data_IF_908265154290
#
_entry.id   IF_908265154290
#
_cell.length_a   1.000
_cell.length_b   1.000
_cell.length_c   1.000
_cell.angle_alpha   90.00
_cell.angle_beta   90.00
_cell.angle_gamma   90.00
#
_symmetry.space_group_name_H-M   'P 1'
#
loop_
_entity.id
_entity.type
_entity.pdbx_description
1 polymer ?
#
# COMPACT_ATOMS: atom_id res chain seq x y z
N UNK A 1 12.18 7.35 4.63
CA UNK A 1 12.15 6.27 5.31
C UNK A 1 12.33 4.79 5.00
N UNK A 2 13.02 3.73 5.74
CA UNK A 2 14.38 3.21 5.27
C UNK A 2 13.32 2.32 4.79
N UNK A 3 13.28 1.57 3.38
CA UNK A 3 12.28 0.26 2.76
C UNK A 3 13.31 -0.76 3.16
N UNK A 4 12.51 -1.83 3.76
CA UNK A 4 13.20 -3.08 3.92
C UNK A 4 13.66 -3.67 2.32
N UNK A 5 14.72 -4.76 2.07
CA UNK A 5 15.43 -4.92 0.77
C UNK A 5 14.76 -5.62 -0.17
N UNK A 6 13.94 -6.20 0.28
CA UNK A 6 13.04 -7.05 -0.50
C UNK A 6 12.11 -6.20 -0.86
N UNK A 7 11.53 -5.20 -0.46
CA UNK A 7 10.55 -4.30 -0.65
C UNK A 7 11.28 -3.17 -2.20
N UNK A 8 12.52 -2.70 -1.40
CA UNK A 8 12.96 -2.40 -2.36
C UNK A 8 13.46 -3.02 -4.33
N UNK A 9 14.33 -4.35 -3.74
CA UNK A 9 14.03 -5.14 -4.94
C UNK A 9 12.55 -5.28 -5.35
N UNK A 10 11.78 -5.65 -4.82
CA UNK A 10 9.89 -5.67 -5.50
C UNK A 10 9.53 -4.35 -6.58
N UNK A 11 10.24 -3.36 -5.84
CA UNK A 11 9.83 -2.09 -6.48
C UNK A 11 10.77 -1.37 -7.47
N UNK A 12 11.83 -2.05 -7.39
CA UNK A 12 13.10 -2.09 -8.35
C UNK A 12 12.61 -2.83 -9.99
N UNK A 13 12.38 -4.41 -9.38
CA UNK A 13 11.29 -4.93 -10.37
C UNK A 13 10.39 -4.66 -10.92
N UNK A 14 9.46 -3.68 -10.19
CA UNK A 14 8.18 -3.44 -11.05
C UNK A 14 8.79 -1.91 -11.72
N UNK A 15 9.92 -1.15 -11.54
CA UNK A 15 9.89 0.02 -12.13
C UNK A 15 10.70 -0.61 -13.78
N UNK A 16 11.48 -1.39 -13.61
CA UNK A 16 11.92 -2.31 -14.62
C UNK A 16 11.06 -2.54 -15.43
N UNK A 17 9.76 -3.67 -15.24
CA UNK A 17 9.51 -4.38 -16.14
C UNK A 17 8.04 -4.04 -16.38
N UNK A 18 7.06 -3.37 -15.60
CA UNK A 18 5.74 -2.73 -15.79
C UNK A 18 5.41 -1.42 -15.82
N UNK A 19 6.59 -0.06 -15.28
CA UNK A 19 6.45 1.31 -15.30
C UNK A 19 6.89 1.91 -16.47
N UNK A 20 5.71 1.93 -16.99
CA UNK A 20 5.29 2.95 -18.81
C UNK A 20 6.33 3.90 -18.79
N UNK A 21 7.03 4.59 -18.04
CA UNK A 21 8.00 5.73 -18.41
C UNK A 21 8.65 5.41 -16.74
N UNK A 22 9.53 4.48 -16.85
CA UNK A 22 10.78 4.26 -16.25
C UNK A 22 12.29 5.34 -16.04
N UNK A 23 12.06 5.85 -17.01
CA UNK A 23 13.17 6.98 -17.58
C UNK A 23 12.68 8.38 -16.91
N UNK A 24 11.41 8.63 -16.78
CA UNK A 24 10.97 9.49 -16.52
C UNK A 24 10.98 10.12 -14.86
N UNK A 25 12.15 11.09 -14.16
CA UNK A 25 11.79 11.07 -12.43
C UNK A 25 10.74 11.99 -12.36
N UNK A 26 9.99 12.50 -12.91
CA UNK A 26 8.66 12.98 -12.21
C UNK A 26 7.50 12.43 -12.91
N UNK A 27 7.76 10.89 -13.00
CA UNK A 27 6.49 10.26 -13.06
C UNK A 27 5.98 9.94 -11.80
N UNK A 28 4.83 9.97 -11.57
CA UNK A 28 4.62 9.21 -10.20
C UNK A 28 4.61 7.28 -10.07
N UNK A 29 5.22 7.15 -9.20
CA UNK A 29 5.63 5.48 -8.75
C UNK A 29 4.19 4.65 -9.29
N UNK A 30 3.04 5.02 -8.82
CA UNK A 30 2.17 4.38 -9.28
C UNK A 30 1.21 5.12 -10.31
N UNK A 31 0.70 4.87 -11.44
CA UNK A 31 -0.04 5.31 -12.13
C UNK A 31 -1.40 5.71 -11.91
N UNK A 32 -2.30 6.73 -12.15
CA UNK A 32 -3.57 7.15 -11.99
C UNK A 32 -4.09 6.02 -13.10
N UNK A 33 -5.37 6.28 -13.60
CA UNK A 33 -6.41 5.42 -14.76
C UNK A 33 -6.80 6.50 -15.19
N UNK A 34 -7.08 6.52 -16.57
CA UNK A 34 -8.12 7.07 -17.53
C UNK A 34 -9.45 6.46 -17.21
N UNK A 35 -10.34 7.78 -17.53
CA UNK A 35 -11.45 7.55 -17.38
C UNK A 35 -12.11 7.09 -19.05
N UNK A 36 -13.05 6.26 -19.22
CA UNK A 36 -13.00 5.84 -20.37
C UNK A 36 -14.01 6.80 -21.82
N UNK A 37 -14.18 7.99 -21.18
CA UNK A 37 -13.94 9.08 -22.59
C UNK A 37 -12.63 9.58 -23.14
N UNK A 38 -11.89 9.56 -22.15
CA UNK A 38 -10.16 10.15 -22.35
C UNK A 38 -9.68 9.15 -22.99
N UNK A 39 -9.40 7.52 -22.38
CA UNK A 39 -9.10 6.08 -23.36
C UNK A 39 -10.08 6.44 -24.32
N UNK A 40 -11.17 6.49 -25.09
CA UNK A 40 -11.49 6.45 -26.30
C UNK A 40 -11.01 7.55 -27.14
N UNK A 41 -10.94 8.97 -26.53
CA UNK A 41 -10.22 9.86 -27.30
C UNK A 41 -9.37 9.52 -27.54
N UNK A 42 -8.17 9.01 -26.84
CA UNK A 42 -6.97 8.84 -26.93
C UNK A 42 -6.79 7.53 -27.92
N UNK A 43 -7.62 6.77 -28.60
CA UNK A 43 -7.57 5.65 -29.29
C UNK A 43 -7.31 4.63 -28.63
N UNK A 44 -7.54 4.55 -27.05
CA UNK A 44 -6.84 3.47 -26.31
C UNK A 44 -7.82 2.42 -26.44
N UNK A 45 -7.25 1.01 -25.99
CA UNK A 45 -7.82 -0.39 -25.96
C UNK A 45 -8.84 -0.23 -24.35
N UNK A 46 -10.09 0.32 -24.56
CA UNK A 46 -10.62 0.25 -22.96
C UNK A 46 -11.06 -0.76 -22.31
N UNK A 47 -10.65 -1.99 -23.18
CA UNK A 47 -10.95 -3.68 -22.85
C UNK A 47 -9.43 -3.76 -21.80
N UNK A 48 -8.10 -3.69 -22.24
CA UNK A 48 -7.40 -3.98 -22.09
C UNK A 48 -7.22 -2.83 -20.44
N UNK A 49 -6.76 -3.30 -19.17
CA UNK A 49 -6.57 -2.32 -17.99
C UNK A 49 -5.22 -1.72 -18.31
N UNK A 50 -4.13 -2.55 -18.79
CA UNK A 50 -2.78 -1.65 -19.01
C UNK A 50 -2.78 -0.55 -19.66
N UNK A 51 -3.38 -0.54 -21.03
CA UNK A 51 -3.52 0.49 -21.84
C UNK A 51 -4.28 1.97 -21.52
N UNK A 52 -4.88 1.63 -20.07
CA UNK A 52 -5.60 2.72 -19.34
C UNK A 52 -5.12 3.00 -18.37
N UNK A 53 -3.52 2.82 -18.27
CA UNK A 53 -3.17 3.64 -17.26
C UNK A 53 -2.37 5.18 -17.31
N UNK A 54 -2.79 5.96 -16.80
CA UNK A 54 -1.94 7.26 -16.77
C UNK A 54 -0.85 8.14 -16.28
N UNK A 55 0.25 7.77 -16.74
CA UNK A 55 1.51 7.82 -16.00
C UNK A 55 1.95 9.44 -15.77
N UNK A 56 0.80 10.45 -16.32
CA UNK A 56 1.38 11.40 -15.69
C UNK A 56 0.41 11.85 -14.49
N UNK A 57 -0.60 11.20 -13.90
CA UNK A 57 -1.09 11.59 -12.81
C UNK A 57 -1.22 10.43 -11.81
N UNK A 58 -1.09 10.64 -10.63
CA UNK A 58 -0.47 9.58 -9.25
C UNK A 58 -2.47 8.84 -9.21
N UNK A 59 -1.96 8.03 -8.77
CA UNK A 59 -2.99 6.99 -8.03
C UNK A 59 -3.59 7.81 -7.24
N UNK A 60 -5.19 7.59 -7.25
CA UNK A 60 -6.24 7.98 -6.52
C UNK A 60 -6.46 7.05 -5.43
N UNK A 61 -6.25 7.40 -4.34
CA UNK A 61 -6.51 6.18 -3.46
C UNK A 61 -7.96 5.93 -2.87
N UNK A 62 -8.54 6.92 -3.20
CA UNK A 62 -10.11 6.85 -3.06
C UNK A 62 -10.52 5.40 -3.92
N UNK A 63 -9.88 5.30 -5.09
CA UNK A 63 -10.26 4.62 -6.38
C UNK A 63 -9.74 3.23 -5.95
N UNK A 64 -8.80 3.09 -5.35
CA UNK A 64 -8.01 1.98 -4.51
C UNK A 64 -8.42 1.41 -3.37
N UNK A 65 -8.93 2.16 -2.81
CA UNK A 65 -9.80 2.05 -1.47
C UNK A 65 -11.11 1.02 -1.92
N UNK A 66 -11.89 1.66 -2.84
CA UNK A 66 -13.21 1.26 -3.35
C UNK A 66 -13.44 0.01 -3.97
N UNK A 67 -12.06 0.13 -4.56
CA UNK A 67 -11.98 -0.99 -6.26
C UNK A 67 -11.31 -1.99 -5.41
N UNK A 68 -10.25 -2.39 -4.70
CA UNK A 68 -9.29 -3.16 -4.60
C UNK A 68 -9.43 -3.42 -2.98
N UNK A 69 -9.12 -2.47 -1.86
CA UNK A 69 -9.06 -2.26 -0.64
C UNK A 69 -10.24 -3.23 0.21
N UNK A 70 -11.85 -2.62 -0.21
CA UNK A 70 -12.86 -3.00 0.11
C UNK A 70 -13.06 -4.59 -0.19
N UNK A 71 -13.20 -4.63 -1.75
CA UNK A 71 -13.40 -6.31 -2.07
C UNK A 71 -12.44 -7.26 -1.57
N UNK A 72 -11.28 -6.87 -1.27
CA UNK A 72 -10.03 -7.89 -0.86
C UNK A 72 -10.56 -7.85 0.37
N UNK A 73 -10.64 -7.12 1.44
CA UNK A 73 -11.59 -7.25 3.23
C UNK A 73 -12.63 -8.15 3.06
N UNK A 74 -13.49 -7.94 2.10
CA UNK A 74 -14.82 -9.01 1.67
C UNK A 74 -14.88 -10.41 1.28
N UNK A 75 -13.43 -10.45 0.44
CA UNK A 75 -12.91 -11.92 -0.24
C UNK A 75 -12.23 -12.72 1.36
N UNK A 76 -11.68 -11.68 1.97
CA UNK A 76 -11.23 -12.39 2.95
C UNK A 76 -12.32 -12.62 4.74
N UNK A 77 -13.07 -12.38 4.43
CA UNK A 77 -13.99 -12.22 5.48
C UNK A 77 -13.75 -11.70 6.97
N UNK A 78 -12.70 -10.11 6.26
CA UNK A 78 -12.29 -9.30 7.33
C UNK A 78 -13.23 -8.32 7.66
N UNK A 79 -13.49 -7.54 8.89
CA UNK A 79 -14.52 -6.00 8.74
C UNK A 79 -13.66 -5.50 7.86
N UNK A 80 -14.89 -4.20 7.88
CA UNK A 80 -14.07 -3.19 6.64
C UNK A 80 -13.38 -2.68 7.92
N UNK A 81 -11.99 -2.14 6.98
CA UNK A 81 -10.95 -0.84 7.42
C UNK A 81 -10.89 0.07 6.81
N UNK A 82 -10.40 1.34 7.21
CA UNK A 82 -10.23 2.58 6.23
C UNK A 82 -8.50 1.96 5.56
N UNK A 83 -8.79 3.05 4.67
CA UNK A 83 -7.14 3.16 4.19
C UNK A 83 -6.30 3.56 5.24
N UNK A 84 -6.61 4.72 5.93
CA UNK A 84 -5.64 4.81 7.44
C UNK A 84 -5.25 4.17 8.07
N UNK A 85 -5.53 3.04 8.65
CA UNK A 85 -5.68 2.27 9.20
C UNK A 85 -4.47 1.41 8.91
N UNK A 86 -4.14 1.56 7.62
CA UNK A 86 -2.56 0.77 7.75
C UNK A 86 -1.37 1.76 8.04
N UNK A 87 -1.76 2.75 7.87
CA UNK A 87 -0.84 3.45 9.09
C UNK A 87 -0.96 3.24 10.05
N UNK A 88 -2.08 3.19 11.16
CA UNK A 88 -2.53 2.68 12.37
C UNK A 88 -1.42 1.49 12.45
N UNK A 89 -1.78 0.58 11.67
CA UNK A 89 -1.06 -0.96 11.88
C UNK A 89 0.70 -1.20 11.74
N UNK A 90 1.10 0.10 10.68
CA UNK A 90 2.50 0.24 10.82
C UNK A 90 2.99 0.59 11.76
N UNK A 91 2.09 1.36 12.70
CA UNK A 91 2.95 2.33 13.79
C UNK A 91 2.31 0.86 14.75
N UNK A 92 1.85 0.14 15.17
CA UNK A 92 1.95 -1.06 16.25
C UNK A 92 2.67 -2.04 15.56
N UNK A 93 2.99 -2.50 14.39
CA UNK A 93 3.78 -2.84 14.29
C UNK A 93 5.31 -2.73 14.40
N UNK A 94 5.95 -1.65 14.08
CA UNK A 94 6.89 -1.11 14.40
C UNK A 94 7.36 -1.27 16.27
N UNK A 95 6.27 -0.66 16.75
CA UNK A 95 6.28 -0.33 18.04
C UNK A 95 6.04 -1.71 18.84
N UNK A 96 6.03 -2.78 18.35
CA UNK A 96 5.88 -3.70 18.79
C UNK A 96 6.77 -4.83 18.45
N UNK A 97 7.39 -4.28 17.65
CA UNK A 97 8.84 -5.08 16.65
C UNK A 97 9.78 -5.78 18.21
N UNK A 98 10.37 -6.65 17.90
CA UNK A 98 11.85 -7.05 18.67
C UNK A 98 13.21 -6.83 18.08
N UNK A 99 13.93 -5.94 18.51
CA UNK A 99 13.52 -5.25 19.49
C UNK A 99 13.02 -3.75 18.90
N UNK A 100 12.37 -2.99 19.86
CA UNK A 100 11.13 -1.90 19.80
C UNK A 100 11.81 -0.69 19.18
N UNK A 101 11.07 -0.66 17.75
CA UNK A 101 11.95 0.95 16.98
C UNK A 101 11.33 1.70 17.59
N UNK A 102 12.11 2.62 17.75
CA UNK A 102 12.12 3.91 19.21
C UNK A 102 11.20 4.72 18.27
N UNK A 103 10.28 5.21 19.04
CA UNK A 103 8.94 5.95 18.73
C UNK A 103 8.77 7.72 18.04
N UNK A 104 10.35 8.18 18.26
CA UNK A 104 10.66 9.54 17.95
C UNK A 104 10.93 9.05 16.53
N UNK A 105 11.64 7.39 16.07
CA UNK A 105 12.21 7.40 14.59
C UNK A 105 10.36 7.17 14.11
N UNK A 106 9.42 6.30 14.89
CA UNK A 106 8.20 6.22 13.72
C UNK A 106 7.73 7.24 13.93
N UNK A 107 7.21 8.08 14.83
CA UNK A 107 7.05 9.29 14.69
C UNK A 107 7.18 10.00 13.20
N UNK A 108 8.51 10.32 13.21
CA UNK A 108 9.46 11.14 11.75
C UNK A 108 9.08 10.80 10.77
N UNK A 109 8.96 9.24 10.51
CA UNK A 109 8.30 8.65 9.59
C UNK A 109 6.92 8.77 9.31
N UNK A 110 6.13 8.38 10.10
CA UNK A 110 4.95 8.83 9.53
C UNK A 110 4.49 10.09 9.34
N UNK A 111 5.50 11.58 10.10
CA UNK A 111 5.24 12.57 9.40
C UNK A 111 4.24 13.07 10.55
N UNK A 112 3.79 12.76 11.68
CA UNK A 112 2.99 13.60 12.35
C UNK A 112 3.78 14.61 13.10
N UNK A 113 3.06 16.12 13.23
CA UNK A 113 3.95 16.98 14.05
C UNK A 113 4.31 17.10 15.21
N UNK A 114 3.67 16.06 16.12
CA UNK A 114 3.95 15.96 17.62
C UNK A 114 3.88 14.72 18.04
N UNK A 115 4.87 13.93 18.52
CA UNK A 115 5.61 12.64 19.21
C UNK A 115 4.31 12.08 19.79
N UNK A 116 3.61 12.84 21.17
CA UNK A 116 2.29 12.97 21.93
C UNK A 116 1.64 11.85 21.51
N UNK A 117 0.84 12.01 20.23
CA UNK A 117 0.35 11.83 19.75
C UNK A 117 0.70 10.74 19.10
N UNK A 118 1.83 9.77 19.05
CA UNK A 118 2.38 8.41 18.60
C UNK A 118 2.06 7.64 20.10
N UNK A 119 2.58 7.66 20.99
CA UNK A 119 1.97 7.37 22.29
C UNK A 119 1.05 7.24 22.76
N UNK A 120 0.07 8.35 22.95
CA UNK A 120 -1.47 8.41 23.08
C UNK A 120 -2.08 7.75 22.16
N UNK A 121 -1.69 7.36 20.78
CA UNK A 121 -2.77 6.74 20.19
C UNK A 121 -2.63 4.66 19.80
N UNK A 122 -1.24 4.56 20.26
CA UNK A 122 -0.83 3.40 19.85
C UNK A 122 -0.26 2.49 21.08
N UNK A 123 -0.20 3.39 22.46
CA UNK A 123 0.31 3.03 23.68
C UNK A 123 -0.41 1.56 24.49
N UNK A 124 -1.84 1.83 23.72
CA UNK A 124 -2.96 0.56 24.59
C UNK A 124 -2.57 -0.62 23.36
N UNK A 125 -1.96 -0.70 22.86
CA UNK A 125 -2.19 -1.62 21.21
C UNK A 125 -0.78 -2.23 20.87
N UNK A 126 0.64 -1.79 22.32
CA UNK A 126 1.90 -2.30 22.06
C UNK A 126 1.75 -3.52 22.27
N UNK A 127 1.40 -4.36 22.02
CA UNK A 127 1.99 -5.85 22.57
C UNK A 127 3.09 -6.33 23.19
N UNK A 128 3.39 -6.25 24.17
CA UNK A 128 4.91 -6.75 24.84
C UNK A 128 5.05 -8.22 24.58
N UNK A 129 3.53 -9.13 24.20
CA UNK A 129 3.91 -10.64 24.00
C UNK A 129 4.13 -10.69 22.30
N UNK A 130 4.05 -9.78 21.27
CA UNK A 130 3.80 -9.83 20.09
C UNK A 130 5.62 -9.45 19.74
N UNK A 131 6.24 -10.58 19.79
CA UNK A 131 7.75 -10.73 19.31
C UNK A 131 7.50 -10.83 17.64
N UNK A 132 7.51 -9.66 17.09
CA UNK A 132 7.45 -9.55 15.49
C UNK A 132 8.98 -9.34 15.48
N UNK A 133 9.79 -9.71 14.61
CA UNK A 133 11.30 -9.39 14.62
C UNK A 133 11.62 -8.01 13.65
N UNK A 134 12.65 -7.20 14.63
CA UNK A 134 12.83 -5.64 13.85
C UNK A 134 13.00 -5.67 12.24
N UNK A 135 11.99 -5.57 11.21
CA UNK A 135 11.76 -5.41 10.09
C UNK A 135 10.63 -6.25 9.85
N UNK A 136 10.05 -5.46 8.89
CA UNK A 136 9.04 -6.12 7.78
C UNK A 136 9.87 -7.35 6.91
N UNK A 137 8.86 -8.55 7.82
CA UNK A 137 9.46 -9.77 6.40
C UNK A 137 8.54 -9.49 5.24
N UNK A 138 8.87 -9.95 4.45
CA UNK A 138 8.15 -10.19 3.14
C UNK A 138 6.88 -11.34 3.13
N UNK A 139 5.77 -10.47 3.20
CA UNK A 139 4.55 -11.12 3.18
C UNK A 139 4.33 -12.49 2.64
N UNK A 140 4.40 -13.93 3.10
CA UNK A 140 4.25 -15.21 2.14
C UNK A 140 2.67 -15.50 2.28
N UNK A 141 2.41 -15.69 1.40
CA UNK A 141 1.14 -16.37 1.76
C UNK A 141 1.04 -18.31 2.14
N UNK A 142 0.61 -17.77 3.74
CA UNK A 142 1.15 -18.69 4.90
C UNK A 142 -0.03 -19.76 3.93
N UNK A 143 -0.79 -19.95 3.09
CA UNK A 143 -2.00 -20.63 2.56
C UNK A 143 -2.15 -20.58 1.07
N UNK A 144 -2.43 -21.26 0.59
CA UNK A 144 -2.92 -21.37 -0.90
C UNK A 144 -4.11 -20.73 -0.71
N UNK A 145 -4.56 -20.28 -0.22
CA UNK A 145 -5.84 -19.41 0.27
C UNK A 145 -5.82 -18.22 -0.94
N UNK A 146 -5.01 -17.88 -1.76
CA UNK A 146 -5.51 -16.98 -2.82
C UNK A 146 -6.84 -16.75 -3.20
N UNK A 147 -7.71 -15.90 -3.10
CA UNK A 147 -8.54 -15.82 -3.40
C UNK A 147 -8.61 -15.28 -4.35
N UNK A 148 -9.27 -15.08 -5.63
CA UNK A 148 -9.18 -14.57 -7.15
C UNK A 148 -10.05 -13.30 -6.90
N UNK A 149 -9.59 -12.04 -6.69
CA UNK A 149 -10.19 -10.85 -7.02
C UNK A 149 -11.31 -10.95 -7.70
N UNK A 150 -12.73 -11.12 -8.32
CA UNK A 150 -13.71 -10.90 -9.40
C UNK A 150 -13.92 -9.63 -9.44
N UNK A 151 -13.65 -8.62 -10.24
CA UNK A 151 -14.29 -7.26 -10.46
C UNK A 151 -15.78 -7.98 -10.30
N UNK A 152 -16.68 -7.01 -9.61
CA UNK A 152 -17.64 -6.82 -9.51
C UNK A 152 -18.61 -6.59 -11.02
N UNK A 153 -18.54 -7.14 -11.78
CA UNK A 153 -19.04 -6.51 -13.66
C UNK A 153 -19.57 -5.42 -13.32
N UNK A 154 -18.84 -4.90 -14.07
CA UNK A 154 -19.07 -3.37 -14.89
C UNK A 154 -21.22 -3.20 -15.26
#
# INVERSE_FOLDING_TARGET
MPLERWLADDLRSYIANHHGTCLEPTAPLFPGRLDLAAAKAAGRNVKDSADRFDWSKPLDPSNVYKRFMQPALAALKLPSARFHDLRHSFAVNLLSASPPVDFKRVSKWLGHSTFTLTLDVYGDHINEDVSQPAGLARPVAVQSNVVPMQRRNA
#
